data_IF_296007278061
#
_entry.id   IF_296007278061
#
_cell.length_a   1.000
_cell.length_b   1.000
_cell.length_c   1.000
_cell.angle_alpha   90.00
_cell.angle_beta   90.00
_cell.angle_gamma   90.00
#
_symmetry.space_group_name_H-M   'P 1'
#
loop_
_entity.id
_entity.type
_entity.pdbx_description
1 polymer ?
#
# COMPACT_ATOMS: atom_id res chain seq x y z
N UNK A 1 18.06 26.02 76.45
CA UNK A 1 18.63 24.15 75.51
C UNK A 1 17.63 23.80 74.90
N UNK A 2 16.26 24.48 74.47
CA UNK A 2 15.03 23.61 73.54
C UNK A 2 15.34 24.65 72.44
N UNK A 3 15.13 25.73 72.23
CA UNK A 3 15.20 26.78 71.41
C UNK A 3 16.60 26.29 70.14
N UNK A 4 17.94 25.64 70.68
CA UNK A 4 18.76 25.70 69.48
C UNK A 4 18.38 24.14 68.71
N UNK A 5 18.08 23.31 69.50
CA UNK A 5 17.95 22.39 68.98
C UNK A 5 16.74 22.05 67.99
N UNK A 6 15.93 23.09 68.26
CA UNK A 6 14.69 23.57 67.32
C UNK A 6 15.23 24.07 65.72
N UNK A 7 16.30 25.19 65.72
CA UNK A 7 16.65 25.69 64.93
C UNK A 7 17.55 24.77 64.35
N UNK A 8 18.77 23.62 64.59
CA UNK A 8 19.42 22.74 64.08
C UNK A 8 19.15 21.72 63.10
N UNK A 9 17.43 21.45 63.43
CA UNK A 9 16.79 20.34 63.03
C UNK A 9 15.89 21.10 61.81
N UNK A 10 15.79 22.22 61.90
CA UNK A 10 15.08 22.84 60.34
C UNK A 10 16.31 23.03 59.04
N UNK A 11 17.72 23.47 59.65
CA UNK A 11 18.70 23.54 59.13
C UNK A 11 18.69 22.24 57.91
N UNK A 12 18.62 21.50 59.14
CA UNK A 12 19.32 20.22 57.98
C UNK A 12 18.13 19.46 57.37
N UNK A 13 16.73 19.75 57.86
CA UNK A 13 15.86 19.31 56.94
C UNK A 13 15.63 20.09 56.08
N UNK A 14 16.11 21.70 55.59
CA UNK A 14 16.27 22.23 54.53
C UNK A 14 17.46 21.96 53.91
N UNK A 15 18.01 21.57 53.97
CA UNK A 15 19.45 21.07 53.28
C UNK A 15 19.05 19.60 52.55
N UNK A 16 18.46 18.89 53.46
CA UNK A 16 18.71 17.16 53.16
C UNK A 16 17.05 17.53 52.01
N UNK A 17 15.84 18.26 51.86
CA UNK A 17 15.06 18.77 51.59
C UNK A 17 15.90 19.39 49.27
N UNK A 18 16.62 20.17 49.99
CA UNK A 18 17.48 20.69 48.57
C UNK A 18 18.34 19.37 48.14
N UNK A 19 18.74 19.16 48.51
CA UNK A 19 19.72 17.38 47.89
C UNK A 19 18.31 16.76 47.41
N UNK A 20 17.40 16.57 48.03
CA UNK A 20 16.34 15.68 47.53
C UNK A 20 16.18 16.25 45.82
N UNK A 21 15.49 17.79 45.95
CA UNK A 21 15.48 18.52 45.18
C UNK A 21 16.29 18.49 43.49
N UNK A 22 17.51 18.03 44.42
CA UNK A 22 18.78 17.94 42.70
C UNK A 22 19.05 17.01 42.36
N UNK A 23 18.43 15.83 43.22
CA UNK A 23 18.53 14.78 43.02
C UNK A 23 17.45 14.55 41.62
N UNK A 24 16.06 14.64 42.56
CA UNK A 24 15.20 14.35 41.68
C UNK A 24 15.17 15.01 40.35
N UNK A 25 15.92 16.32 40.28
CA UNK A 25 16.16 16.80 38.86
C UNK A 25 16.97 16.34 37.72
N UNK A 26 18.30 15.78 38.43
CA UNK A 26 18.93 14.99 38.00
C UNK A 26 18.67 13.79 37.25
N UNK A 27 18.01 13.10 37.80
CA UNK A 27 17.26 11.73 37.59
C UNK A 27 16.24 12.41 36.60
N UNK A 28 15.70 13.41 36.62
CA UNK A 28 14.54 14.15 35.39
C UNK A 28 15.41 13.55 34.07
N UNK A 29 16.70 15.12 34.34
CA UNK A 29 17.14 15.19 33.23
C UNK A 29 17.77 13.71 32.56
N UNK A 30 18.15 12.75 33.27
CA UNK A 30 18.86 11.42 32.87
C UNK A 30 18.19 10.89 31.99
N UNK A 31 16.21 11.09 32.34
CA UNK A 31 15.14 10.19 32.04
C UNK A 31 14.91 11.12 30.60
N UNK A 32 14.99 11.99 30.54
CA UNK A 32 15.16 13.13 29.35
C UNK A 32 16.32 12.54 27.63
N UNK A 33 16.90 12.51 28.63
CA UNK A 33 18.35 11.96 27.52
C UNK A 33 18.37 10.64 27.67
N UNK A 34 18.08 9.87 28.01
CA UNK A 34 17.49 8.20 27.55
C UNK A 34 16.46 8.03 26.41
N UNK A 35 14.88 8.85 26.80
CA UNK A 35 14.16 9.58 26.14
C UNK A 35 14.23 9.67 24.30
N UNK A 36 15.46 10.74 24.62
CA UNK A 36 15.79 11.49 23.56
C UNK A 36 16.98 10.35 22.56
N UNK A 37 18.04 9.57 22.76
CA UNK A 37 18.50 8.58 22.56
C UNK A 37 17.60 7.29 22.19
N UNK A 38 16.44 6.82 22.45
CA UNK A 38 15.89 6.12 22.09
C UNK A 38 14.88 6.00 20.76
N UNK A 39 14.39 7.88 20.90
CA UNK A 39 13.82 8.14 19.93
C UNK A 39 14.67 7.95 18.26
N UNK A 40 15.79 8.70 18.73
CA UNK A 40 17.12 8.20 17.56
C UNK A 40 16.80 7.56 16.87
N UNK A 41 17.34 5.90 17.98
CA UNK A 41 17.67 4.63 17.52
C UNK A 41 16.23 4.40 17.04
N UNK A 42 15.17 4.43 17.29
CA UNK A 42 13.40 3.91 16.67
C UNK A 42 13.63 4.86 15.34
N UNK A 43 14.12 5.97 15.38
CA UNK A 43 13.80 6.70 13.70
C UNK A 43 14.62 6.24 12.74
N UNK A 44 15.94 5.45 13.44
CA UNK A 44 17.13 4.70 12.50
C UNK A 44 16.34 3.84 11.89
N UNK A 45 16.15 2.97 13.15
CA UNK A 45 15.28 1.20 12.63
C UNK A 45 14.46 1.62 11.72
N UNK A 46 13.67 2.39 12.22
CA UNK A 46 12.28 2.47 11.30
C UNK A 46 12.62 3.05 9.80
N UNK A 47 13.62 3.95 9.61
CA UNK A 47 14.47 4.20 7.92
C UNK A 47 14.91 2.58 7.99
N UNK A 48 15.24 2.12 8.73
CA UNK A 48 16.08 0.94 7.90
C UNK A 48 14.92 -0.17 7.02
N UNK A 49 14.36 -0.32 8.23
CA UNK A 49 12.85 -1.76 7.77
C UNK A 49 12.06 -1.22 6.71
N UNK A 50 11.86 0.39 6.58
CA UNK A 50 11.11 0.98 5.99
C UNK A 50 12.09 1.20 4.29
N UNK A 51 13.17 1.28 4.57
CA UNK A 51 13.85 0.60 3.12
C UNK A 51 13.85 -0.57 2.52
N UNK A 52 13.52 -1.46 3.24
CA UNK A 52 13.25 -2.71 2.50
C UNK A 52 11.62 -3.26 1.92
N UNK A 53 10.97 -2.39 2.95
CA UNK A 53 9.73 -2.64 2.60
C UNK A 53 9.44 -1.70 1.35
N UNK A 54 10.12 -0.29 1.41
CA UNK A 54 10.22 0.51 0.26
C UNK A 54 10.46 -0.46 -1.44
N UNK A 55 11.63 -1.19 -1.29
CA UNK A 55 11.77 -2.15 -2.57
C UNK A 55 11.02 -2.91 -2.69
N UNK A 56 10.22 -3.95 -1.97
CA UNK A 56 9.57 -5.08 -2.18
C UNK A 56 7.87 -4.48 -2.77
N UNK A 57 7.82 -2.72 -2.29
CA UNK A 57 6.72 -2.52 -3.11
C UNK A 57 6.74 -1.89 -4.00
N UNK A 58 8.58 -1.05 -4.26
CA UNK A 58 8.54 -0.86 -6.17
C UNK A 58 8.45 -2.15 -7.15
N UNK A 59 9.20 -3.15 -6.28
CA UNK A 59 9.01 -4.55 -7.18
C UNK A 59 7.47 -4.97 -7.14
N UNK A 60 6.77 -5.07 -6.90
CA UNK A 60 5.10 -5.26 -6.86
C UNK A 60 4.55 -4.47 -7.68
N UNK A 61 4.84 -3.30 -7.56
CA UNK A 61 4.51 -1.81 -8.53
C UNK A 61 4.53 -2.21 -9.99
N UNK A 62 5.44 -2.74 -10.33
CA UNK A 62 6.59 -2.98 -11.67
C UNK A 62 5.99 -4.10 -12.33
N UNK A 63 5.68 -4.95 -11.12
CA UNK A 63 4.83 -6.27 -11.74
C UNK A 63 3.61 -6.32 -12.46
N UNK A 64 3.19 -5.15 -11.48
CA UNK A 64 1.62 -4.61 -11.61
C UNK A 64 1.01 -3.76 -13.17
N UNK A 65 2.30 -2.90 -13.40
CA UNK A 65 2.58 -2.22 -14.16
C UNK A 65 2.80 -2.99 -15.83
N UNK A 66 4.08 -4.07 -15.78
CA UNK A 66 3.88 -5.32 -16.75
C UNK A 66 2.54 -6.17 -16.79
N UNK A 67 1.61 -6.50 -15.65
CA UNK A 67 0.87 -7.66 -15.82
C UNK A 67 0.09 -6.67 -16.64
N UNK A 68 -0.54 -5.38 -16.04
CA UNK A 68 -1.67 -4.27 -16.85
C UNK A 68 -1.32 -4.18 -18.56
N UNK A 69 -0.48 -4.21 -19.13
CA UNK A 69 0.58 -4.09 -20.28
C UNK A 69 0.08 -5.31 -21.01
N UNK A 70 0.62 -6.38 -20.29
CA UNK A 70 0.08 -7.69 -20.57
C UNK A 70 -1.68 -8.40 -20.95
N UNK A 71 -2.17 -7.35 -19.95
CA UNK A 71 -3.82 -8.09 -20.07
C UNK A 71 -3.98 -7.35 -21.49
N UNK A 72 -3.73 -5.81 -21.34
CA UNK A 72 -4.22 -4.96 -22.61
C UNK A 72 -3.35 -5.85 -23.74
N UNK A 73 -2.49 -6.22 -24.18
CA UNK A 73 -2.33 -7.17 -25.03
C UNK A 73 -3.19 -8.45 -25.53
N UNK A 74 -3.48 -9.19 -24.11
CA UNK A 74 -4.27 -10.12 -24.07
C UNK A 74 -5.87 -9.49 -25.11
N UNK A 75 -6.22 -8.72 -24.27
CA UNK A 75 -7.49 -8.11 -24.30
C UNK A 75 -7.76 -7.95 -26.37
N UNK A 76 -6.66 -7.13 -26.56
CA UNK A 76 -6.28 -6.60 -28.45
C UNK A 76 -5.69 -8.22 -28.91
N UNK A 77 -5.53 -9.52 -28.29
CA UNK A 77 -5.06 -10.23 -29.35
C UNK A 77 -6.47 -11.24 -29.49
N UNK A 78 -7.64 -11.24 -28.56
CA UNK A 78 -8.85 -11.42 -29.39
C UNK A 78 -9.92 -10.49 -30.32
N UNK A 79 -9.31 -9.50 -30.77
CA UNK A 79 -9.52 -8.25 -31.54
C UNK A 79 -10.01 -9.13 -32.34
N UNK A 80 -11.73 -8.92 -33.34
CA UNK A 80 -11.93 -9.28 -34.38
C UNK A 80 -11.27 -8.62 -35.26
N UNK A 81 -10.66 -7.54 -35.56
CA UNK A 81 -9.67 -7.89 -36.65
C UNK A 81 -8.33 -8.53 -36.81
N UNK A 82 -8.07 -9.33 -35.93
CA UNK A 82 -7.01 -10.18 -35.56
C UNK A 82 -7.70 -11.36 -36.39
N UNK A 83 -8.17 -12.40 -35.91
CA UNK A 83 -8.98 -13.44 -36.39
C UNK A 83 -10.04 -13.13 -37.58
N UNK A 84 -10.23 -12.01 -37.76
CA UNK A 84 -10.63 -11.79 -39.21
C UNK A 84 -9.72 -11.75 -39.95
N UNK A 85 -8.47 -11.40 -39.99
CA UNK A 85 -7.45 -11.12 -41.15
C UNK A 85 -6.57 -12.73 -41.35
N UNK A 86 -6.56 -13.44 -39.92
CA UNK A 86 -6.05 -14.42 -39.83
C UNK A 86 -7.62 -15.94 -40.70
N UNK A 87 -8.53 -15.85 -40.90
CA UNK A 87 -9.70 -15.90 -41.26
C UNK A 87 -9.41 -16.24 -42.93
N UNK A 88 -9.69 -14.54 -43.38
CA UNK A 88 -9.61 -14.55 -44.76
C UNK A 88 -7.65 -15.00 -45.09
N UNK A 89 -6.66 -15.08 -44.47
CA UNK A 89 -5.04 -15.21 -45.01
C UNK A 89 -4.85 -16.63 -44.81
N UNK A 90 -5.33 -17.39 -43.95
CA UNK A 90 -5.11 -18.94 -43.27
C UNK A 90 -6.12 -19.70 -43.81
N UNK A 91 -7.09 -19.28 -43.88
CA UNK A 91 -8.34 -20.01 -43.83
C UNK A 91 -8.70 -19.86 -45.29
N UNK A 92 -8.57 -18.68 -46.21
CA UNK A 92 -8.95 -18.50 -46.95
C UNK A 92 -10.80 -18.18 -47.22
N UNK A 93 -10.84 -17.55 -45.95
CA UNK A 93 -12.11 -17.48 -45.72
C UNK A 93 -12.70 -16.19 -46.81
N UNK A 94 -13.74 -15.67 -47.41
CA UNK A 94 -14.16 -14.62 -47.99
C UNK A 94 -15.77 -14.58 -47.64
N UNK A 95 -16.39 -13.31 -47.60
CA UNK A 95 -17.56 -13.01 -47.51
C UNK A 95 -18.05 -13.18 -48.84
N UNK A 96 -19.10 -14.04 -49.06
CA UNK A 96 -19.91 -14.28 -50.44
C UNK A 96 -20.45 -12.98 -51.03
N UNK A 97 -20.34 -12.50 -52.45
CA UNK A 97 -20.97 -11.88 -52.87
C UNK A 97 -22.42 -11.85 -53.22
N UNK A 98 -23.33 -11.10 -53.09
CA UNK A 98 -24.53 -11.00 -53.20
C UNK A 98 -25.31 -11.60 -54.08
N UNK A 99 -25.05 -12.55 -55.32
CA UNK A 99 -25.27 -13.15 -56.37
C UNK A 99 -25.36 -14.36 -55.80
N UNK A 100 -25.01 -15.19 -54.53
CA UNK A 100 -24.21 -16.10 -54.26
C UNK A 100 -25.02 -16.34 -52.92
N UNK A 101 -26.35 -15.10 -52.44
CA UNK A 101 -26.97 -15.57 -51.40
C UNK A 101 -28.32 -15.47 -51.54
N UNK A 102 -28.77 -16.95 -50.73
CA UNK A 102 -30.16 -16.95 -51.01
C UNK A 102 -30.71 -16.65 -49.62
N UNK A 103 -32.04 -16.02 -49.76
CA UNK A 103 -32.69 -15.33 -48.57
C UNK A 103 -33.87 -16.37 -48.44
N UNK A 104 -33.81 -17.22 -47.10
CA UNK A 104 -35.19 -18.68 -47.15
C UNK A 104 -36.11 -17.69 -46.35
N UNK A 105 -37.18 -17.20 -46.82
CA UNK A 105 -38.19 -17.27 -45.75
C UNK A 105 -38.86 -17.95 -45.16
N UNK A 106 -38.82 -18.40 -43.86
CA UNK A 106 -39.62 -19.20 -43.29
C UNK A 106 -41.20 -19.36 -43.38
N UNK A 107 -41.85 -20.39 -44.01
CA UNK A 107 -42.93 -20.35 -44.44
C UNK A 107 -43.61 -20.10 -43.27
N UNK A 108 -44.74 -18.85 -43.53
CA UNK A 108 -45.60 -18.69 -42.58
C UNK A 108 -46.95 -19.42 -42.77
N UNK A 109 -46.71 -20.32 -41.69
CA UNK A 109 -47.70 -21.15 -41.56
C UNK A 109 -48.85 -20.70 -41.56
N UNK A 110 -49.88 -20.77 -43.00
CA UNK A 110 -51.06 -20.55 -42.64
C UNK A 110 -51.96 -20.74 -42.23
N UNK A 111 -52.66 -20.27 -40.89
CA UNK A 111 -53.65 -20.78 -40.00
C UNK A 111 -54.49 -20.83 -40.90
N UNK A 112 -55.21 -21.98 -41.32
CA UNK A 112 -56.11 -22.44 -41.93
C UNK A 112 -57.21 -22.75 -40.46
N UNK A 113 -58.23 -21.34 -40.84
CA UNK A 113 -59.21 -21.18 -40.24
C UNK A 113 -59.88 -22.29 -40.48
N UNK A 114 -60.90 -23.11 -39.45
CA UNK A 114 -62.23 -23.30 -39.80
C UNK A 114 -62.87 -24.08 -39.38
#
# INVERSE_FOLDING_TARGET
>A
MKTEVVEKKSENKTEKKSMKKVIAYAVLLLLVFVSAIMVVFQVFEYRHDYRELSSFMREKDDLNAEWGRLLIEQQTFGATAQIGTRAVTQLRMYSPPAAQTVVISLPMTSDDKK
#
